data_IF_631575562240
#
_entry.id   IF_631575562240
#
_cell.length_a   1.000
_cell.length_b   1.000
_cell.length_c   1.000
_cell.angle_alpha   90.00
_cell.angle_beta   90.00
_cell.angle_gamma   90.00
#
_symmetry.space_group_name_H-M   'P 1'
#
loop_
_entity.id
_entity.type
_entity.pdbx_description
1 polymer ?
#
# COMPACT_ATOMS: atom_id res chain seq x y z
N UNK A 1 -14.31 -4.06 -4.00
CA UNK A 1 -13.00 -4.56 -2.71
C UNK A 1 -12.72 -2.60 -2.14
N UNK A 2 -12.46 -1.66 -2.77
CA UNK A 2 -12.16 -0.80 -2.38
C UNK A 2 -13.27 0.61 -2.91
N UNK A 3 -13.88 1.68 -2.42
CA UNK A 3 -14.85 2.49 -2.62
C UNK A 3 -14.67 4.00 -2.12
N UNK A 4 -14.01 4.82 -2.56
CA UNK A 4 -14.03 6.24 -2.19
C UNK A 4 -15.29 7.31 -2.46
N UNK A 5 -15.87 7.73 -1.96
CA UNK A 5 -16.85 8.19 -2.64
C UNK A 5 -16.85 10.31 -1.83
N UNK A 6 -16.16 10.61 -2.40
CA UNK A 6 -16.53 12.39 -2.24
C UNK A 6 -15.16 12.19 -1.33
N UNK A 7 -14.16 11.69 -0.61
CA UNK A 7 -13.62 11.79 0.42
C UNK A 7 -12.32 12.63 0.54
N UNK A 8 -12.24 13.51 1.41
CA UNK A 8 -11.68 14.76 1.75
C UNK A 8 -10.88 14.52 2.76
N UNK A 9 -9.70 14.86 2.58
CA UNK A 9 -8.69 15.18 4.33
C UNK A 9 -8.08 16.82 4.41
N UNK A 10 -8.38 17.20 5.43
CA UNK A 10 -8.10 18.75 5.97
C UNK A 10 -7.45 18.07 6.91
N UNK A 11 -5.84 18.74 6.88
CA UNK A 11 -5.10 19.03 8.49
C UNK A 11 -5.48 20.66 9.11
N UNK A 12 -5.61 20.72 10.43
CA UNK A 12 -5.97 21.88 10.80
C UNK A 12 -4.69 22.12 11.48
N UNK A 13 -4.01 23.25 11.61
CA UNK A 13 -2.71 23.96 12.31
C UNK A 13 -3.89 25.45 12.57
N UNK A 14 -2.67 25.80 14.06
CA UNK A 14 -3.48 26.98 14.61
C UNK A 14 -3.54 28.14 13.77
N UNK A 15 -2.94 28.27 12.23
CA UNK A 15 -2.85 29.64 11.29
C UNK A 15 -3.00 29.26 10.33
N UNK A 16 -3.10 27.59 9.41
CA UNK A 16 -3.22 27.10 8.36
C UNK A 16 -4.14 26.03 8.51
N UNK A 17 -5.03 26.02 7.23
CA UNK A 17 -5.49 24.80 6.62
C UNK A 17 -5.54 24.27 5.67
N UNK A 18 -4.76 22.81 5.38
CA UNK A 18 -4.33 21.92 4.29
C UNK A 18 -5.19 20.99 3.59
N UNK A 19 -5.80 21.31 2.62
CA UNK A 19 -6.29 20.33 1.76
C UNK A 19 -5.94 19.64 1.66
N UNK A 20 -5.25 18.12 1.96
CA UNK A 20 -4.81 17.13 1.15
C UNK A 20 -5.12 16.42 0.33
N UNK A 21 -6.43 16.16 0.28
CA UNK A 21 -7.10 15.44 -0.58
C UNK A 21 -8.74 15.89 -0.63
N UNK A 22 -9.19 16.12 -1.92
CA UNK A 22 -9.91 17.04 -2.40
C UNK A 22 -11.17 16.13 -2.99
N UNK A 23 -12.48 15.77 -2.82
CA UNK A 23 -13.44 15.21 -3.28
C UNK A 23 -13.23 13.91 -4.14
N UNK A 24 -12.04 13.17 -3.34
CA UNK A 24 -11.55 11.81 -4.23
C UNK A 24 -12.61 10.69 -4.48
N UNK A 25 -12.83 10.10 -5.61
CA UNK A 25 -13.71 9.19 -6.51
C UNK A 25 -12.37 8.51 -6.73
N UNK A 26 -12.26 7.04 -6.12
CA UNK A 26 -11.50 6.13 -6.34
C UNK A 26 -12.32 4.81 -6.38
N UNK A 27 -12.43 4.13 -6.97
CA UNK A 27 -12.82 2.52 -6.87
C UNK A 27 -11.53 1.24 -7.02
N UNK A 28 -11.52 0.49 -6.51
CA UNK A 28 -10.40 -0.48 -6.87
C UNK A 28 -11.25 -1.67 -6.59
N UNK A 29 -11.06 -2.94 -8.22
CA UNK A 29 -11.84 -4.06 -8.26
C UNK A 29 -11.02 -4.98 -7.15
N UNK A 30 -11.55 -6.28 -6.98
CA UNK A 30 -10.51 -7.06 -6.28
C UNK A 30 -9.50 -7.82 -7.26
N UNK A 31 -8.61 -8.58 -7.25
CA UNK A 31 -7.53 -8.88 -8.18
C UNK A 31 -6.87 -7.77 -9.16
N UNK A 32 -7.44 -5.98 -9.20
CA UNK A 32 -7.03 -5.22 -9.47
C UNK A 32 -5.39 -4.68 -8.84
N UNK A 33 -4.77 -4.93 -9.73
CA UNK A 33 -3.49 -3.92 -9.95
C UNK A 33 -3.42 -2.27 -9.87
N UNK A 34 -3.79 -1.63 -9.46
CA UNK A 34 -3.78 -0.31 -9.48
C UNK A 34 -2.56 0.80 -9.09
N UNK A 35 -2.26 1.99 -9.84
CA UNK A 35 -0.93 2.22 -9.79
C UNK A 35 -1.57 3.48 -9.26
N UNK A 36 -1.11 4.77 -8.45
CA UNK A 36 -1.13 5.77 -8.52
C UNK A 36 -0.01 6.46 -8.08
N UNK A 37 0.16 7.61 -9.32
CA UNK A 37 1.31 8.37 -9.15
C UNK A 37 0.64 10.32 -9.48
N UNK A 38 1.62 11.00 -9.32
CA UNK A 38 1.79 12.08 -9.14
C UNK A 38 2.85 13.22 -8.46
N UNK A 39 2.97 14.08 -8.99
CA UNK A 39 4.22 15.23 -8.40
C UNK A 39 3.97 15.04 -6.67
N UNK A 40 5.06 15.56 -6.05
CA UNK A 40 5.47 15.77 -4.89
C UNK A 40 4.87 16.37 -3.88
N UNK A 41 3.56 16.05 -2.86
CA UNK A 41 3.21 16.69 -2.35
C UNK A 41 1.85 16.95 -2.90
N UNK A 42 1.33 15.79 -3.87
CA UNK A 42 -0.06 16.41 -4.12
C UNK A 42 -0.96 15.30 -3.80
N UNK A 43 -0.77 14.54 -2.58
CA UNK A 43 -1.20 13.76 -1.48
C UNK A 43 -1.58 12.45 -1.23
N UNK A 44 -0.62 11.79 -2.29
CA UNK A 44 -0.21 10.51 -2.67
C UNK A 44 -0.33 9.31 -0.92
N UNK A 45 0.72 9.81 -0.14
CA UNK A 45 0.58 9.12 1.10
C UNK A 45 -0.42 9.56 1.92
N UNK A 46 -0.69 10.66 2.24
CA UNK A 46 -1.97 10.99 2.58
C UNK A 46 -3.23 10.06 2.14
N UNK A 47 -3.64 9.79 0.57
CA UNK A 47 -4.12 8.81 0.41
C UNK A 47 -4.01 7.34 0.86
N UNK A 48 -2.63 7.16 0.63
CA UNK A 48 -2.39 5.88 0.85
C UNK A 48 -2.62 5.29 2.42
N UNK A 49 -2.65 6.68 3.63
CA UNK A 49 -2.53 5.97 4.86
C UNK A 49 -4.14 6.36 4.60
N UNK A 50 -5.09 6.90 4.40
CA UNK A 50 -6.36 6.69 4.54
C UNK A 50 -6.94 4.96 3.69
N UNK A 51 -6.58 4.90 2.85
CA UNK A 51 -6.63 3.25 2.29
C UNK A 51 -5.96 2.28 3.21
N UNK A 52 -5.20 2.77 3.92
CA UNK A 52 -4.39 1.65 4.71
C UNK A 52 -5.30 1.80 6.35
N UNK A 53 -5.98 2.76 6.66
CA UNK A 53 -6.82 3.36 8.02
C UNK A 53 -5.94 3.34 9.00
N UNK A 54 -4.76 4.08 8.27
CA UNK A 54 -3.78 4.79 9.69
C UNK A 54 -4.16 6.02 9.95
N UNK A 55 -4.94 6.92 8.95
CA UNK A 55 -5.78 7.90 9.23
C UNK A 55 -7.45 8.05 8.42
N UNK A 56 -7.98 9.02 9.14
CA UNK A 56 -9.16 9.16 8.75
C UNK A 56 -9.68 10.44 8.08
N UNK A 57 -11.04 10.32 6.81
CA UNK A 57 -11.15 10.94 6.14
C UNK A 57 -11.76 12.25 7.23
N UNK A 58 -11.48 13.29 6.64
CA UNK A 58 -12.76 14.71 7.05
C UNK A 58 -14.04 14.47 6.79
N UNK A 59 -14.42 14.27 5.38
CA UNK A 59 -15.50 13.62 4.16
C UNK A 59 -15.79 13.23 3.89
N UNK A 60 -16.84 12.44 3.37
CA UNK A 60 -16.86 11.71 2.26
C UNK A 60 -17.28 9.97 2.91
N UNK A 61 -17.05 9.01 1.90
CA UNK A 61 -17.37 7.87 2.62
C UNK A 61 -16.60 6.96 1.83
N UNK A 62 -15.80 5.67 2.96
CA UNK A 62 -14.80 5.43 2.31
C UNK A 62 -15.39 3.61 2.56
N UNK A 63 -15.60 2.55 1.85
CA UNK A 63 -16.43 1.18 1.63
C UNK A 63 -14.98 0.07 1.60
N UNK A 64 -14.47 -1.15 2.63
CA UNK A 64 -13.71 -1.81 2.08
C UNK A 64 -14.49 -2.88 2.42
N UNK A 65 -13.90 -3.91 0.98
CA UNK A 65 -15.15 -5.06 0.88
C UNK A 65 -16.74 -4.91 1.34
N UNK A 66 -17.26 -3.51 1.26
CA UNK A 66 -18.46 -3.32 0.98
C UNK A 66 -18.97 -2.80 2.85
N UNK A 67 -18.42 -3.21 3.46
CA UNK A 67 -18.04 -2.44 4.73
C UNK A 67 -17.98 -1.16 4.67
N UNK A 68 -18.92 0.08 5.21
CA UNK A 68 -18.68 1.02 5.50
C UNK A 68 -17.03 1.52 6.89
N UNK A 69 -16.08 2.01 6.35
CA UNK A 69 -15.15 2.08 7.34
C UNK A 69 -14.49 3.40 7.75
N UNK A 70 -15.40 4.05 7.25
CA UNK A 70 -15.18 5.70 6.89
C UNK A 70 -15.08 6.46 8.87
N UNK A 71 -15.82 5.91 10.32
CA UNK A 71 -16.19 6.43 10.99
C UNK A 71 -15.53 5.48 11.99
N UNK A 72 -14.86 4.24 12.19
CA UNK A 72 -14.70 3.68 13.03
C UNK A 72 -13.92 3.68 14.44
N UNK A 73 -14.90 3.36 15.24
CA UNK A 73 -13.26 3.62 16.32
C UNK A 73 -12.19 2.85 16.49
N UNK A 74 -11.11 3.41 17.01
CA UNK A 74 -9.62 3.33 17.09
C UNK A 74 -9.74 1.72 16.94
N UNK A 75 -10.11 1.05 18.12
CA UNK A 75 -9.88 -0.55 17.87
C UNK A 75 -10.76 -1.18 17.08
N UNK A 76 -11.83 -0.89 16.14
CA UNK A 76 -12.23 -1.46 15.42
C UNK A 76 -11.60 -1.32 14.13
N UNK A 77 -11.08 0.51 13.85
CA UNK A 77 -10.21 0.94 12.68
C UNK A 77 -8.71 -0.49 12.49
N UNK A 78 -8.20 -0.63 13.61
CA UNK A 78 -6.79 -1.49 13.96
C UNK A 78 -7.26 -2.97 13.65
N UNK A 79 -8.47 -3.62 13.72
CA UNK A 79 -8.55 -4.90 13.47
C UNK A 79 -8.84 -5.23 12.43
N UNK A 80 -9.19 -4.34 11.37
CA UNK A 80 -9.76 -3.66 10.16
C UNK A 80 -8.87 -3.93 9.32
N UNK A 81 -7.71 -2.70 9.87
CA UNK A 81 -6.34 -2.84 9.32
C UNK A 81 -5.56 -4.14 8.96
N UNK A 82 -5.44 -4.70 10.44
CA UNK A 82 -4.47 -5.89 10.58
C UNK A 82 -5.04 -6.95 9.52
N UNK A 83 -6.46 -7.52 9.60
CA UNK A 83 -6.59 -8.56 9.10
C UNK A 83 -6.99 -8.41 7.37
N UNK A 84 -7.42 -7.61 6.91
CA UNK A 84 -7.48 -6.70 5.76
C UNK A 84 -6.99 -6.24 4.96
N UNK A 85 -5.41 -5.71 5.25
CA UNK A 85 -4.67 -4.91 4.81
C UNK A 85 -3.09 -5.15 5.03
N UNK A 86 -2.58 -5.33 4.05
CA UNK A 86 -1.06 -5.63 4.17
C UNK A 86 -0.20 -4.63 3.15
N UNK A 87 0.93 -4.07 4.38
CA UNK A 87 1.59 -2.72 4.14
C UNK A 87 3.29 -3.50 3.19
N UNK A 88 3.42 -2.59 2.61
CA UNK A 88 4.70 -2.53 1.59
C UNK A 88 5.64 -1.41 1.97
N UNK A 89 6.57 -0.87 2.50
CA UNK A 89 7.12 0.48 2.47
C UNK A 89 8.47 0.32 2.29
N UNK A 90 8.49 1.84 1.31
CA UNK A 90 9.51 2.07 0.59
C UNK A 90 10.69 2.13 2.10
N UNK A 91 11.01 2.07 2.56
CA UNK A 91 12.09 1.65 3.92
C UNK A 91 12.07 0.68 4.66
N UNK A 92 11.51 -0.53 3.89
CA UNK A 92 11.04 -1.94 4.50
C UNK A 92 10.36 -2.13 5.87
N UNK A 93 10.59 -0.77 6.92
CA UNK A 93 10.37 -1.02 8.29
C UNK A 93 10.36 -2.40 9.14
N UNK A 94 11.35 -3.06 9.01
CA UNK A 94 11.50 -3.95 9.81
C UNK A 94 12.24 -3.83 10.67
N UNK A 95 12.01 -4.94 11.85
CA UNK A 95 12.60 -4.40 13.32
C UNK A 95 13.96 -5.33 13.39
N UNK A 96 15.15 -4.18 13.46
CA UNK A 96 15.87 -4.79 13.96
C UNK A 96 16.74 -6.31 14.03
N UNK A 97 16.05 -5.79 15.78
CA UNK A 97 15.98 -6.71 16.92
C UNK A 97 15.36 -8.11 16.79
N UNK A 98 14.64 -8.45 15.61
CA UNK A 98 13.76 -9.25 15.40
C UNK A 98 14.74 -9.74 14.04
N UNK A 99 14.15 -11.45 14.46
CA UNK A 99 14.63 -11.92 13.07
C UNK A 99 13.83 -12.15 11.90
N UNK A 100 14.00 -12.60 10.71
CA UNK A 100 13.13 -12.49 9.69
C UNK A 100 12.19 -13.16 9.61
N UNK A 101 11.96 -14.35 10.66
CA UNK A 101 10.66 -14.94 10.70
C UNK A 101 9.98 -14.68 11.96
N UNK A 102 10.75 -13.35 12.97
CA UNK A 102 9.53 -12.69 13.92
C UNK A 102 8.95 -11.72 13.42
N UNK A 103 9.76 -10.57 12.52
CA UNK A 103 9.21 -9.44 11.69
C UNK A 103 7.88 -9.89 10.64
N UNK A 104 7.92 -11.35 10.25
CA UNK A 104 6.74 -11.69 9.61
C UNK A 104 5.98 -12.66 10.11
N UNK A 105 5.97 -12.48 11.53
CA UNK A 105 4.76 -13.12 12.13
C UNK A 105 4.23 -12.16 13.15
N UNK A 106 4.84 -10.95 13.40
CA UNK A 106 4.68 -9.84 14.11
C UNK A 106 2.98 -9.52 13.61
N UNK A 107 2.62 -8.82 13.18
CA UNK A 107 1.07 -8.25 12.55
C UNK A 107 0.18 -9.89 13.09
N UNK A 108 0.41 -10.84 12.88
CA UNK A 108 -0.22 -11.98 13.56
C UNK A 108 -0.30 -11.83 14.79
N UNK A 109 0.48 -11.71 15.92
CA UNK A 109 0.54 -11.61 17.23
C UNK A 109 -0.64 -10.53 17.74
N UNK A 110 -1.37 -10.14 17.34
CA UNK A 110 -2.17 -9.04 17.33
C UNK A 110 -3.93 -9.78 16.93
N UNK A 111 -3.77 -11.15 16.15
CA UNK A 111 -4.90 -11.91 16.19
C UNK A 111 -5.07 -12.83 17.03
N UNK A 112 -5.92 -12.40 18.13
CA UNK A 112 -6.34 -12.81 19.58
C UNK A 112 -6.61 -14.62 19.04
N UNK A 113 -7.37 -14.78 18.45
CA UNK A 113 -7.66 -16.19 18.05
C UNK A 113 -6.75 -16.96 17.39
N UNK A 114 -5.83 -16.36 16.90
CA UNK A 114 -4.79 -17.50 16.35
C UNK A 114 -3.56 -17.94 16.98
N UNK A 115 -3.57 -19.04 17.48
CA UNK A 115 -2.54 -20.02 18.04
C UNK A 115 -1.31 -19.95 17.43
N UNK A 116 -0.35 -19.59 17.92
CA UNK A 116 1.50 -19.48 18.38
C UNK A 116 1.80 -20.48 16.86
N UNK A 117 1.35 -21.66 17.10
CA UNK A 117 1.70 -22.35 15.59
C UNK A 117 1.34 -22.11 14.41
N UNK A 118 0.12 -22.00 13.99
CA UNK A 118 -0.72 -21.14 13.02
C UNK A 118 -0.25 -19.90 12.50
N UNK A 119 0.47 -18.97 13.88
CA UNK A 119 0.75 -17.58 12.93
C UNK A 119 2.65 -18.02 12.54
N UNK A 120 2.76 -18.88 12.86
CA UNK A 120 4.13 -19.59 12.53
C UNK A 120 4.64 -20.24 11.59
N UNK A 121 3.44 -20.55 11.19
CA UNK A 121 2.76 -21.98 9.81
C UNK A 121 3.24 -21.06 8.73
N UNK A 122 1.89 -19.56 8.71
CA UNK A 122 1.54 -18.71 7.99
C UNK A 122 3.19 -17.87 8.08
N UNK A 123 3.67 -17.37 8.52
CA UNK A 123 4.62 -16.52 8.48
C UNK A 123 5.77 -17.41 7.22
N UNK A 124 5.82 -18.59 7.92
CA UNK A 124 6.78 -19.96 6.95
C UNK A 124 6.59 -19.86 5.32
N UNK A 125 5.15 -19.93 5.43
CA UNK A 125 4.38 -19.82 3.80
C UNK A 125 4.73 -18.65 3.31
N UNK A 126 4.59 -17.34 3.64
CA UNK A 126 4.49 -16.23 3.21
C UNK A 126 5.75 -16.29 3.25
N UNK A 127 7.05 -16.64 3.76
CA UNK A 127 8.59 -16.54 3.20
C UNK A 127 9.21 -17.42 2.44
N UNK A 128 8.28 -18.83 2.58
CA UNK A 128 9.05 -19.46 1.33
C UNK A 128 8.16 -19.15 -0.22
N UNK A 129 6.67 -18.52 -0.23
CA UNK A 129 6.35 -17.65 -1.58
C UNK A 129 7.09 -16.31 -1.75
N UNK A 130 7.82 -15.64 -1.22
CA UNK A 130 9.16 -14.83 -1.91
C UNK A 130 10.54 -15.23 -2.05
N UNK A 131 10.62 -16.28 -1.26
CA UNK A 131 12.02 -17.30 -1.78
C UNK A 131 13.08 -16.90 -0.87
N UNK A 132 12.53 -16.70 0.82
CA UNK A 132 13.30 -16.26 1.94
C UNK A 132 13.01 -17.38 2.98
N UNK A 133 12.76 -18.46 2.71
CA UNK A 133 12.72 -19.24 3.69
C UNK A 133 13.89 -19.96 4.21
N UNK A 134 14.68 -19.78 3.74
CA UNK A 134 16.50 -19.97 3.79
C UNK A 134 17.07 -19.54 5.16
N UNK A 135 16.46 -17.71 4.90
CA UNK A 135 16.52 -16.79 6.00
C UNK A 135 16.32 -16.00 7.02
N UNK A 136 15.27 -17.41 7.53
CA UNK A 136 14.03 -17.28 8.42
C UNK A 136 14.52 -16.63 9.84
N UNK A 137 16.20 -17.15 10.43
CA UNK A 137 16.78 -16.99 11.67
C UNK A 137 17.62 -15.67 11.54
N UNK A 138 17.98 -15.15 10.48
CA UNK A 138 18.67 -14.03 9.72
C UNK A 138 18.02 -12.57 10.44
N UNK A 139 18.62 -11.66 10.70
CA UNK A 139 18.33 -10.37 11.24
C UNK A 139 18.20 -9.40 10.13
N UNK A 140 17.52 -8.83 10.12
CA UNK A 140 17.61 -7.67 8.68
C UNK A 140 18.72 -6.86 8.72
N UNK A 141 19.64 -6.32 9.50
CA UNK A 141 21.01 -6.07 9.60
C UNK A 141 22.09 -7.44 8.36
N UNK A 142 21.23 -8.53 7.94
CA UNK A 142 22.23 -9.39 7.67
C UNK A 142 21.90 -9.84 6.29
N UNK A 143 20.96 -8.85 5.66
CA UNK A 143 19.87 -9.03 4.58
C UNK A 143 20.46 -7.77 3.77
N UNK A 144 20.58 -7.97 1.96
CA UNK A 144 20.72 -6.97 0.97
C UNK A 144 19.49 -6.11 1.51
N UNK A 145 19.10 -4.91 0.48
CA UNK A 145 17.97 -4.21 0.44
C UNK A 145 16.72 -5.00 -0.27
N UNK A 146 17.11 -5.68 -1.26
CA UNK A 146 16.45 -6.67 -2.10
C UNK A 146 15.75 -8.11 -1.15
N UNK A 147 16.48 -8.74 -0.48
CA UNK A 147 16.11 -8.96 0.91
C UNK A 147 14.85 -8.76 1.50
N UNK A 148 15.76 -7.42 2.06
CA UNK A 148 14.98 -6.67 3.07
C UNK A 148 13.44 -6.45 2.16
N UNK A 149 13.25 -5.89 1.17
CA UNK A 149 11.95 -5.99 0.71
C UNK A 149 10.88 -7.01 0.59
N UNK A 150 11.51 -8.16 0.48
CA UNK A 150 11.25 -9.40 0.04
C UNK A 150 10.78 -10.05 1.48
N UNK A 151 11.33 -9.69 2.55
CA UNK A 151 11.02 -9.73 3.52
C UNK A 151 9.48 -8.99 4.39
N UNK A 152 9.75 -7.48 3.65
CA UNK A 152 8.21 -7.01 4.26
C UNK A 152 6.97 -6.90 3.40
N UNK A 153 7.43 -7.63 1.88
CA UNK A 153 6.27 -8.20 1.49
C UNK A 153 5.84 -9.64 1.99
N UNK A 154 6.72 -10.71 2.43
CA UNK A 154 6.42 -11.77 3.21
C UNK A 154 5.06 -11.18 4.54
N UNK A 155 5.70 -10.65 5.17
CA UNK A 155 4.98 -9.53 6.65
C UNK A 155 3.46 -9.10 5.95
N UNK A 156 3.20 -8.14 4.66
CA UNK A 156 2.49 -8.22 4.53
C UNK A 156 1.72 -9.02 3.86
N UNK A 157 1.74 -10.34 3.40
CA UNK A 157 1.07 -11.20 2.92
C UNK A 157 0.99 -12.28 4.18
N UNK A 158 1.28 -12.67 5.42
CA UNK A 158 1.19 -13.01 6.04
C UNK A 158 -0.30 -13.38 6.41
N UNK A 159 -0.90 -12.31 6.87
CA UNK A 159 -2.48 -12.25 7.09
C UNK A 159 -3.02 -12.61 6.35
N UNK A 160 -3.11 -12.94 4.88
CA UNK A 160 -3.85 -12.67 3.80
C UNK A 160 -4.66 -11.55 3.61
N UNK A 161 -4.22 -10.80 3.52
CA UNK A 161 -4.88 -9.59 3.50
C UNK A 161 -6.13 -9.06 1.99
N UNK A 162 -7.19 -8.62 1.97
CA UNK A 162 -7.79 -8.41 1.01
C UNK A 162 -7.20 -7.50 0.20
N UNK A 163 -5.93 -7.11 0.27
CA UNK A 163 -5.24 -5.52 -0.52
C UNK A 163 -3.79 -5.75 0.46
N UNK A 164 -3.16 -5.45 -0.85
CA UNK A 164 -2.04 -4.86 -0.46
C UNK A 164 -1.55 -3.46 -1.04
N UNK A 165 -0.80 -2.64 0.14
CA UNK A 165 -0.58 -0.97 -0.04
C UNK A 165 0.93 -0.98 -0.48
N UNK A 166 1.37 -0.34 -1.33
CA UNK A 166 2.83 -0.26 -1.52
C UNK A 166 3.40 0.62 -1.88
N UNK A 167 3.74 1.47 -0.81
CA UNK A 167 4.40 3.01 -1.08
C UNK A 167 5.72 2.96 -1.70
N UNK A 168 6.19 3.23 -2.93
CA UNK A 168 7.06 3.48 -3.45
C UNK A 168 8.27 2.12 -3.16
N UNK A 169 7.46 0.77 -3.52
CA UNK A 169 8.24 -0.49 -3.01
C UNK A 169 9.86 -0.87 -3.12
N UNK A 170 10.09 0.07 -4.40
CA UNK A 170 11.25 0.37 -5.42
C UNK A 170 12.40 1.26 -4.98
N UNK A 171 11.96 2.30 -4.11
CA UNK A 171 12.60 3.41 -3.99
C UNK A 171 14.01 3.25 -3.08
N UNK A 172 14.66 2.39 -2.42
CA UNK A 172 15.47 2.31 -1.79
C UNK A 172 16.16 1.25 -2.52
N UNK A 173 15.91 0.80 -3.74
CA UNK A 173 16.49 -0.58 -4.07
C UNK A 173 17.34 -0.15 -5.03
N UNK A 174 18.33 -0.57 -5.66
CA UNK A 174 18.93 -0.49 -7.69
C UNK A 174 17.53 -0.98 -8.45
N UNK A 175 18.25 -1.20 -9.91
CA UNK A 175 17.25 -1.50 -10.69
C UNK A 175 17.26 -3.25 -10.58
N UNK A 176 17.96 -3.67 -10.64
CA UNK A 176 17.60 -4.96 -10.77
C UNK A 176 17.08 -5.62 -9.26
N UNK A 177 17.27 -5.09 -8.47
CA UNK A 177 16.27 -5.49 -6.99
C UNK A 177 15.19 -5.07 -6.97
N UNK A 178 15.29 -3.74 -7.81
CA UNK A 178 13.68 -3.14 -7.71
C UNK A 178 12.60 -4.46 -9.09
N UNK A 179 13.48 -4.56 -10.31
CA UNK A 179 12.44 -5.22 -11.02
C UNK A 179 12.36 -6.78 -10.32
N UNK A 180 12.98 -7.35 -9.50
CA UNK A 180 13.06 -8.21 -8.65
C UNK A 180 11.76 -8.13 -7.67
N UNK A 181 11.78 -7.16 -7.15
CA UNK A 181 10.21 -7.09 -6.49
C UNK A 181 9.28 -6.78 -7.40
N UNK A 182 9.01 -6.09 -8.05
CA UNK A 182 8.07 -5.81 -9.31
C UNK A 182 7.62 -6.70 -10.08
N UNK A 183 8.44 -7.93 -10.21
CA UNK A 183 8.19 -9.23 -10.65
C UNK A 183 7.53 -10.12 -9.86
N UNK A 184 7.68 -10.20 -8.48
CA UNK A 184 6.94 -10.48 -7.27
C UNK A 184 5.81 -10.09 -6.98
N UNK A 185 5.66 -8.74 -7.01
CA UNK A 185 4.61 -7.96 -7.12
C UNK A 185 3.26 -8.34 -7.82
N UNK A 186 3.48 -9.07 -9.32
CA UNK A 186 3.09 -8.68 -10.37
C UNK A 186 2.65 -10.34 -10.76
N UNK A 187 3.28 -11.74 -9.88
CA UNK A 187 3.03 -13.24 -9.94
C UNK A 187 2.14 -12.95 -8.69
N UNK A 188 2.27 -11.88 -7.55
CA UNK A 188 1.40 -11.94 -6.83
C UNK A 188 -0.48 -11.41 -7.26
N UNK A 189 -0.10 -10.62 -7.61
CA UNK A 189 -1.06 -10.11 -8.59
C UNK A 189 -1.72 -11.04 -9.50
N UNK A 190 -0.99 -12.00 -10.49
CA UNK A 190 -1.89 -13.37 -11.06
C UNK A 190 -2.29 -14.51 -10.57
N UNK A 191 -1.79 -13.74 -8.52
CA UNK A 191 -2.74 -15.18 -8.39
C UNK A 191 -3.95 -14.88 -7.67
N UNK A 192 -3.95 -13.66 -7.85
CA UNK A 192 -5.31 -12.82 -7.88
C UNK A 192 -5.01 -11.78 -6.74
N UNK A 193 -4.13 -11.36 -5.98
CA UNK A 193 -3.79 -10.32 -4.98
C UNK A 193 -4.76 -8.93 -5.52
N UNK A 194 -5.02 -8.43 -4.94
CA UNK A 194 -5.50 -6.84 -5.15
C UNK A 194 -4.22 -6.38 -4.40
N UNK A 195 -3.99 -5.21 -5.32
CA UNK A 195 -2.57 -4.00 -5.18
C UNK A 195 -2.84 -3.02 -5.30
N UNK A 196 -2.40 -1.87 -4.44
CA UNK A 196 -2.83 -0.27 -4.76
C UNK A 196 -1.21 0.00 -4.66
N UNK A 197 -0.39 0.30 -5.74
CA UNK A 197 0.94 1.36 -5.51
C UNK A 197 1.05 2.31 -5.57
N UNK A 198 1.61 3.10 -4.57
CA UNK A 198 2.25 4.58 -5.09
C UNK A 198 4.09 4.55 -5.85
N UNK A 199 3.70 5.08 -6.82
CA UNK A 199 5.02 4.74 -7.00
C UNK A 199 5.17 6.44 -8.23
N UNK A 200 6.45 7.28 -8.19
CA UNK A 200 6.88 8.02 -9.12
C UNK A 200 7.65 7.49 -10.33
N UNK A 201 8.25 6.47 -10.08
CA UNK A 201 8.49 5.71 -11.29
C UNK A 201 7.84 5.08 -12.74
N UNK A 202 7.66 5.56 -13.91
CA UNK A 202 6.56 5.70 -14.78
C UNK A 202 7.01 3.49 -15.18
N UNK A 203 8.28 3.42 -15.07
CA UNK A 203 8.56 2.16 -15.66
C UNK A 203 7.66 0.99 -14.86
N UNK A 204 7.64 1.40 -13.24
CA UNK A 204 7.15 0.50 -12.44
C UNK A 204 5.22 0.58 -12.37
N UNK A 205 5.05 2.37 -12.72
CA UNK A 205 3.94 2.25 -13.25
C UNK A 205 3.13 1.29 -13.95
N UNK A 206 4.06 0.88 -14.98
CA UNK A 206 3.68 -0.19 -16.10
C UNK A 206 3.26 -1.34 -15.75
N UNK A 207 3.55 -2.28 -14.79
CA UNK A 207 2.92 -2.84 -13.79
C UNK A 207 1.69 -3.37 -13.62
N UNK A 208 0.97 -2.10 -13.44
CA UNK A 208 -0.30 -2.26 -13.11
C UNK A 208 -1.28 -2.18 -14.18
N UNK A 209 -2.82 -2.66 -13.86
CA UNK A 209 -3.96 -2.69 -15.03
C UNK A 209 -4.07 -1.27 -14.96
N UNK A 210 -4.39 -0.44 -13.93
CA UNK A 210 -4.47 0.75 -14.29
C UNK A 210 -3.70 1.70 -13.34
N UNK A 211 -3.43 3.18 -14.28
CA UNK A 211 -2.75 4.19 -13.37
C UNK A 211 -3.97 5.17 -13.47
N UNK A 212 -3.65 5.51 -12.16
CA UNK A 212 -4.19 7.22 -11.91
C UNK A 212 -3.40 7.84 -11.33
N UNK A 213 -3.82 9.29 -11.75
CA UNK A 213 -2.93 10.67 -11.44
C UNK A 213 -3.28 10.98 -10.20
N UNK A 214 -2.29 11.19 -9.43
CA UNK A 214 -3.00 12.21 -8.40
C UNK A 214 -2.81 13.70 -8.77
N UNK A 215 -3.21 14.81 -8.78
CA UNK A 215 -2.90 16.02 -8.66
C UNK A 215 -3.87 17.21 -7.98
N UNK A 216 -2.76 18.06 -6.75
CA UNK A 216 -3.47 19.02 -6.24
C UNK A 216 -4.59 18.09 -4.91
N UNK A 217 -3.97 16.79 -4.75
CA UNK A 217 -5.54 16.82 -3.79
C UNK A 217 -6.50 15.52 -4.37
N UNK A 218 -6.50 16.00 -5.95
CA UNK A 218 -7.89 15.40 -7.01
C UNK A 218 -7.43 14.01 -7.55
N UNK A 219 -7.71 12.96 -7.72
CA UNK A 219 -7.81 12.08 -8.88
C UNK A 219 -8.33 13.08 -10.19
N UNK A 220 -7.17 11.95 -11.28
CA UNK A 220 -7.42 13.06 -12.57
C UNK A 220 -7.33 11.58 -13.65
N UNK A 221 -8.71 11.24 -14.07
CA UNK A 221 -9.08 10.33 -15.26
C UNK A 221 -8.01 10.91 -16.15
N UNK A 222 -7.36 9.83 -17.10
CA UNK A 222 -7.00 10.30 -17.97
C UNK A 222 -7.67 10.89 -19.29
N UNK A 223 -8.70 10.83 -19.43
CA UNK A 223 -9.32 11.56 -20.69
C UNK A 223 -9.45 12.87 -20.22
N UNK A 224 -9.21 13.55 -18.85
CA UNK A 224 -8.95 14.95 -18.20
C UNK A 224 -7.88 15.27 -18.60
N UNK A 225 -6.94 14.67 -18.54
CA UNK A 225 -5.80 15.40 -18.93
C UNK A 225 -4.98 15.48 -20.67
N UNK A 226 -5.97 14.91 -21.35
CA UNK A 226 -5.67 15.18 -22.31
C UNK A 226 -6.01 16.91 -23.01
N UNK A 227 -7.37 17.14 -22.15
CA UNK A 227 -7.77 18.52 -22.41
C UNK A 227 -6.75 19.48 -21.62
N UNK A 228 -6.31 18.92 -20.34
CA UNK A 228 -5.54 20.20 -19.74
C UNK A 228 -4.45 20.48 -20.52
N UNK A 229 -3.96 19.34 -21.02
CA UNK A 229 -2.50 19.44 -21.95
C UNK A 229 -2.61 20.33 -23.31
N UNK A 230 -3.81 20.27 -23.39
CA UNK A 230 -4.20 20.84 -25.15
C UNK A 230 -4.80 22.58 -24.38
N UNK A 231 -5.62 23.01 -23.41
CA UNK A 231 -5.44 23.92 -22.91
C UNK A 231 -4.64 24.45 -22.67
N UNK A 232 -3.50 24.22 -22.05
CA UNK A 232 -1.76 24.99 -21.34
C UNK A 232 -0.95 24.69 -23.18
N UNK A 233 -1.03 24.23 -24.11
CA UNK A 233 -0.61 24.38 -24.97
C UNK A 233 -1.32 25.43 -26.07
N UNK A 234 -2.54 26.01 -25.68
CA UNK A 234 -3.42 27.05 -26.67
C UNK A 234 -2.84 28.18 -25.98
N UNK A 235 -2.35 28.20 -25.10
CA UNK A 235 -2.29 29.42 -23.76
C UNK A 235 -0.68 29.81 -23.61
N UNK A 236 0.16 29.26 -24.27
CA UNK A 236 1.49 29.59 -24.60
C UNK A 236 2.02 29.68 -26.07
#
# INVERSE_FOLDING_TARGET
MISLAGVTKVFYTDDLETHALDGIHLDVGKGEFLSISGPSGCGKSTLLALLGLLDTPTEGKYLLDGQDVTALAPAARARARNERIGFIFQAFNLIGDLTVLQNVELPLTYRASMPADERRKAAVAALERVGMAHRVNHHPSQLSGGQQQRVAVARALAGRPSILLADEPTGNLDSRNGEAVMNLLRELHREGSTICMVTHDPRYADYADRKVQLFDGRVMDESKMIDLSQRRAATA
#
